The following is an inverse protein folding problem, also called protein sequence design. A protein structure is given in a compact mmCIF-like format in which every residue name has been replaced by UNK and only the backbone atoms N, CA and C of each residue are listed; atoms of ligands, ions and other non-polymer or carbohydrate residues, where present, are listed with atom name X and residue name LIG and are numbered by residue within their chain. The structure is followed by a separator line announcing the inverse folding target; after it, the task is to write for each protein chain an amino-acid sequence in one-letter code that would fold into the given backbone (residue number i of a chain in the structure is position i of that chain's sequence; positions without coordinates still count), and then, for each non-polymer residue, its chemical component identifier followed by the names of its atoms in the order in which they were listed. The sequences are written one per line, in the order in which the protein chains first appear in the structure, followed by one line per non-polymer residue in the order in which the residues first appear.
data_IF_178930936866
#
_entry.id   IF_178930936866
#
_cell.length_a   1.000
_cell.length_b   1.000
_cell.length_c   1.000
_cell.angle_alpha   90.00
_cell.angle_beta   90.00
_cell.angle_gamma   90.00
#
_symmetry.space_group_name_H-M   'P 1'
#
loop_
_entity.id
_entity.type
_entity.pdbx_description
1 polymer ?
#
# COMPACT_ATOMS: atom_id res chain seq x y z
N UNK A 1 3.27 9.94 -26.13
CA UNK A 1 2.72 9.98 -25.04
C UNK A 1 3.78 9.21 -24.32
N UNK A 2 4.00 9.48 -23.11
CA UNK A 2 5.43 8.38 -22.17
C UNK A 2 3.63 7.89 -21.41
N UNK A 3 3.49 6.85 -21.40
CA UNK A 3 2.40 5.94 -20.45
C UNK A 3 3.32 5.48 -18.99
N UNK A 4 2.66 5.91 -17.95
CA UNK A 4 3.42 5.27 -16.90
C UNK A 4 2.51 4.45 -16.66
N UNK A 5 2.79 3.43 -15.75
CA UNK A 5 2.47 2.14 -15.13
C UNK A 5 2.69 1.85 -13.60
N UNK A 6 1.59 1.69 -12.79
CA UNK A 6 1.48 1.47 -11.35
C UNK A 6 1.31 0.02 -10.96
N UNK A 7 1.89 -0.51 -9.99
CA UNK A 7 1.37 -1.80 -9.53
C UNK A 7 1.04 -1.19 -8.03
N UNK A 8 0.62 -1.79 -7.51
CA UNK A 8 -0.35 -1.72 -5.54
C UNK A 8 0.51 -2.74 -5.67
N UNK A 9 1.17 -2.57 -3.99
CA UNK A 9 1.45 -3.35 -3.60
C UNK A 9 0.55 -4.62 -2.99
N UNK A 10 0.27 -5.77 -3.02
CA UNK A 10 -1.03 -6.51 -1.74
C UNK A 10 -0.61 -6.73 -0.57
N UNK A 11 -1.89 -6.22 0.38
CA UNK A 11 -1.76 -5.89 1.53
C UNK A 11 -1.34 -6.75 2.58
N UNK A 12 -0.86 -7.67 2.35
CA UNK A 12 0.45 -8.73 3.57
C UNK A 12 1.52 -8.11 3.03
N UNK A 13 1.79 -7.59 1.83
CA UNK A 13 3.15 -6.78 1.42
C UNK A 13 4.00 -5.82 2.15
N UNK A 14 5.13 -5.60 2.83
CA UNK A 14 5.23 -4.64 3.75
C UNK A 14 6.77 -3.64 2.47
N UNK A 15 6.21 -2.85 2.20
CA UNK A 15 7.54 -1.60 1.59
C UNK A 15 7.30 -0.48 2.39
N UNK A 16 8.26 -0.18 2.50
CA UNK A 16 8.89 1.55 3.03
C UNK A 16 10.25 1.55 2.48
N UNK A 17 10.24 3.01 1.80
CA UNK A 17 11.26 3.82 1.59
C UNK A 17 11.65 4.59 2.70
N UNK A 18 13.32 4.58 3.64
CA UNK A 18 13.56 5.22 4.35
C UNK A 18 14.10 6.60 3.61
N UNK A 19 13.70 7.76 3.81
CA UNK A 19 14.27 9.21 3.04
C UNK A 19 14.27 9.91 4.63
N UNK A 20 14.04 9.81 5.30
CA UNK A 20 14.32 10.67 6.91
C UNK A 20 14.69 10.05 7.86
N UNK A 21 14.94 10.56 8.89
CA UNK A 21 14.69 9.50 10.41
C UNK A 21 13.87 9.14 11.37
N UNK A 22 12.43 9.80 11.34
CA UNK A 22 11.42 8.92 10.67
C UNK A 22 10.78 8.21 10.34
N UNK A 23 11.28 7.60 9.38
CA UNK A 23 10.86 6.73 8.51
C UNK A 23 11.86 5.28 8.67
N UNK A 24 13.20 6.01 9.38
CA UNK A 24 14.02 5.11 9.63
C UNK A 24 13.80 4.39 10.99
N UNK A 25 13.17 5.11 11.60
CA UNK A 25 12.57 4.88 13.11
C UNK A 25 11.35 3.44 13.08
N UNK A 26 10.47 3.80 12.23
CA UNK A 26 9.07 3.29 11.72
C UNK A 26 9.76 1.96 11.02
N UNK A 27 10.78 1.67 9.91
CA UNK A 27 11.26 1.05 9.07
C UNK A 27 12.02 -0.53 10.23
N UNK A 28 12.75 0.32 11.14
CA UNK A 28 13.22 -0.27 12.12
C UNK A 28 12.68 -1.04 12.78
N UNK A 29 11.75 -0.67 13.67
CA UNK A 29 10.47 -0.82 14.31
C UNK A 29 9.81 -2.20 14.21
N UNK A 30 9.12 -1.41 12.79
CA UNK A 30 8.69 -2.94 11.85
C UNK A 30 9.45 -3.92 11.40
N UNK A 31 10.61 -3.80 11.14
CA UNK A 31 11.35 -5.32 11.19
C UNK A 31 11.78 -5.82 12.39
N UNK A 32 11.84 -5.42 13.55
CA UNK A 32 11.71 -5.86 14.95
C UNK A 32 10.89 -6.44 15.14
N UNK A 33 9.66 -5.78 14.82
CA UNK A 33 8.08 -6.69 14.94
C UNK A 33 7.79 -7.39 13.32
N UNK A 34 8.88 -7.98 13.17
CA UNK A 34 8.69 -8.94 12.25
C UNK A 34 7.49 -9.05 10.87
N UNK A 35 7.29 -7.37 10.69
CA UNK A 35 6.33 -6.70 9.52
C UNK A 35 6.74 -7.34 8.54
N UNK A 36 8.31 -7.11 8.12
CA UNK A 36 8.86 -7.76 7.25
C UNK A 36 9.45 -8.86 7.19
N UNK A 37 8.53 -10.26 7.47
CA UNK A 37 9.19 -11.14 7.62
C UNK A 37 8.89 -11.90 6.13
N UNK A 38 9.94 -12.62 5.56
CA UNK A 38 11.01 -13.69 6.83
C UNK A 38 12.31 -12.17 6.80
N UNK A 39 12.28 -11.35 6.03
CA UNK A 39 13.63 -10.34 6.34
C UNK A 39 13.93 -9.96 7.78
N UNK A 40 13.82 -10.78 8.46
CA UNK A 40 14.24 -10.52 10.10
C UNK A 40 15.64 -10.72 10.94
N UNK A 41 15.89 -9.89 11.97
CA UNK A 41 17.05 -10.40 12.23
C UNK A 41 17.88 -12.08 12.99
N UNK A 42 16.74 -12.94 13.16
CA UNK A 42 16.83 -14.22 13.76
C UNK A 42 17.16 -15.06 12.88
N UNK A 43 16.36 -14.52 11.32
CA UNK A 43 16.47 -15.42 10.04
C UNK A 43 17.75 -15.88 9.41
N UNK A 44 19.05 -15.14 9.73
CA UNK A 44 20.16 -15.27 9.36
C UNK A 44 20.42 -14.99 8.00
N UNK A 45 19.94 -14.08 7.40
CA UNK A 45 19.54 -13.72 6.23
C UNK A 45 21.22 -13.12 5.09
N UNK A 46 21.42 -12.53 6.30
CA UNK A 46 22.97 -11.96 5.85
C UNK A 46 24.02 -13.54 6.15
N UNK A 47 24.65 -14.28 5.38
CA UNK A 47 25.29 -14.99 5.82
C UNK A 47 24.83 -16.62 6.05
N UNK A 48 23.69 -17.09 6.07
CA UNK A 48 23.26 -17.91 6.41
C UNK A 48 23.62 -18.79 7.69
N UNK A 49 23.87 -17.81 8.71
CA UNK A 49 23.84 -18.30 10.00
C UNK A 49 22.64 -17.09 11.12
N UNK A 50 22.02 -18.40 11.70
CA UNK A 50 21.35 -17.76 12.53
C UNK A 50 22.32 -17.27 14.22
N UNK A 51 22.74 -16.11 14.05
CA UNK A 51 23.46 -15.27 14.73
C UNK A 51 22.69 -14.71 16.07
N UNK A 52 21.23 -14.25 15.70
CA UNK A 52 20.72 -14.08 16.70
C UNK A 52 19.76 -14.68 17.29
N UNK A 53 19.45 -15.22 18.31
CA UNK A 53 18.36 -15.86 19.22
C UNK A 53 17.19 -15.05 19.47
N UNK A 54 16.29 -15.05 19.23
CA UNK A 54 14.66 -14.24 19.26
C UNK A 54 13.89 -14.60 20.62
N UNK A 55 13.47 -13.80 21.31
CA UNK A 55 12.86 -13.94 22.70
C UNK A 55 12.11 -13.33 23.11
N UNK A 56 10.98 -13.49 23.55
CA UNK A 56 9.36 -13.14 23.95
C UNK A 56 9.59 -10.94 23.86
N UNK A 57 8.84 -10.53 23.61
CA UNK A 57 8.57 -9.40 23.68
C UNK A 57 9.92 -8.88 22.62
N UNK A 58 9.94 -9.53 21.27
CA UNK A 58 10.76 -8.94 20.41
C UNK A 58 11.87 -8.77 20.64
N UNK A 59 12.98 -9.82 21.36
CA UNK A 59 14.31 -9.30 22.00
C UNK A 59 15.15 -10.34 21.18
N UNK A 60 15.54 -9.67 20.29
CA UNK A 60 16.87 -10.15 19.30
C UNK A 60 18.23 -9.89 20.25
N UNK A 61 18.99 -10.84 20.73
CA UNK A 61 20.49 -11.15 21.75
C UNK A 61 21.48 -11.79 20.07
N UNK A 62 22.43 -11.31 20.01
CA UNK A 62 23.20 -11.94 19.43
C UNK A 62 24.40 -12.92 20.95
N UNK A 63 24.72 -14.10 20.46
CA UNK A 63 25.01 -15.40 20.56
C UNK A 63 26.24 -14.85 22.13
N UNK A 64 26.94 -13.67 21.56
CA UNK A 64 28.54 -13.45 21.84
C UNK A 64 27.98 -12.08 22.31
N UNK A 65 27.29 -12.14 23.80
CA UNK A 65 26.98 -11.01 24.68
C UNK A 65 27.43 -10.74 26.08
N UNK A 66 27.84 -10.23 26.62
CA UNK A 66 27.66 -9.61 28.37
C UNK A 66 26.59 -8.60 28.55
N UNK A 67 25.76 -9.31 29.31
CA UNK A 67 24.44 -8.96 29.83
C UNK A 67 24.99 -9.26 31.47
N UNK A 68 24.94 -7.75 32.01
CA UNK A 68 24.64 -7.88 33.76
C UNK A 68 23.87 -8.83 34.29
N UNK A 69 22.97 -9.09 35.13
CA UNK A 69 22.32 -9.65 35.83
C UNK A 69 21.06 -9.03 36.35
N UNK A 70 21.71 -7.30 36.90
CA UNK A 70 20.82 -6.52 37.16
C UNK A 70 20.17 -5.80 35.96
N UNK A 71 20.75 -6.02 34.49
CA UNK A 71 20.51 -5.34 33.43
C UNK A 71 18.98 -5.76 32.98
N UNK A 72 18.30 -5.05 32.42
CA UNK A 72 16.71 -4.97 32.51
C UNK A 72 16.29 -4.71 30.64
N UNK A 73 16.20 -5.87 29.85
CA UNK A 73 15.71 -5.24 28.54
C UNK A 73 14.31 -5.72 28.11
N UNK A 74 13.48 -4.64 27.89
CA UNK A 74 11.62 -4.77 27.84
C UNK A 74 11.45 -5.04 26.89
N UNK A 75 11.08 -4.27 25.53
CA UNK A 75 10.54 -4.88 24.37
C UNK A 75 11.17 -4.04 23.11
N UNK A 76 11.27 -4.73 22.02
CA UNK A 76 11.70 -4.77 20.71
C UNK A 76 13.39 -4.07 20.93
N UNK A 77 13.95 -5.02 21.34
CA UNK A 77 15.18 -4.67 21.56
C UNK A 77 16.17 -5.59 21.15
N UNK A 78 17.28 -4.99 20.23
CA UNK A 78 18.49 -5.56 18.95
C UNK A 78 19.34 -5.75 19.61
N UNK A 79 20.17 -6.28 20.29
CA UNK A 79 21.66 -6.30 20.74
C UNK A 79 22.77 -6.76 19.81
N UNK A 80 23.59 -6.42 19.02
CA UNK A 80 24.83 -6.65 18.27
C UNK A 80 25.79 -7.93 18.84
N UNK A 81 26.79 -8.42 18.06
CA UNK A 81 27.38 -9.20 18.36
C UNK A 81 28.42 -8.61 19.64
N UNK A 82 29.42 -8.85 20.58
CA UNK A 82 30.03 -8.47 21.23
C UNK A 82 30.26 -7.09 22.05
N UNK A 83 28.18 -6.88 22.26
CA UNK A 83 28.14 -6.08 23.57
C UNK A 83 27.81 -6.18 24.73
N UNK A 84 28.45 -5.23 25.93
CA UNK A 84 28.26 -5.62 27.20
C UNK A 84 27.71 -4.46 27.69
N UNK A 85 26.32 -4.66 28.58
CA UNK A 85 25.43 -3.75 29.43
C UNK A 85 25.73 -4.43 30.64
N UNK A 86 26.35 -3.37 31.23
CA UNK A 86 26.36 -2.97 32.90
C UNK A 86 24.96 -3.53 33.70
N UNK A 87 25.16 -3.25 35.11
CA UNK A 87 23.88 -3.07 36.26
C UNK A 87 22.98 -2.32 35.90
N UNK A 88 21.98 -2.08 36.06
CA UNK A 88 20.91 -1.26 36.43
C UNK A 88 20.51 -0.78 35.15
N UNK A 89 20.68 -0.57 34.36
CA UNK A 89 20.83 -0.45 33.04
C UNK A 89 19.48 -0.95 32.32
N UNK A 90 18.26 -0.29 31.74
CA UNK A 90 17.20 -0.29 31.05
C UNK A 90 17.50 0.08 29.46
N UNK A 91 16.82 -0.87 28.56
CA UNK A 91 17.12 -0.90 27.34
C UNK A 91 16.07 -1.21 26.57
N UNK A 92 14.65 -0.18 26.23
CA UNK A 92 13.81 -0.39 25.45
C UNK A 92 13.46 0.22 24.09
N UNK A 93 12.78 -0.63 23.21
CA UNK A 93 12.67 0.14 21.41
C UNK A 93 13.85 0.51 21.18
N UNK A 94 15.12 -0.38 21.47
CA UNK A 94 16.41 0.08 20.92
C UNK A 94 17.28 -0.73 20.22
N UNK A 95 18.26 -0.58 19.84
CA UNK A 95 18.74 -1.05 18.64
C UNK A 95 20.38 -1.03 18.63
N UNK A 96 20.83 -1.64 19.04
CA UNK A 96 22.44 -1.80 19.97
C UNK A 96 23.13 -1.93 18.32
N UNK A 97 24.41 -1.98 18.17
CA UNK A 97 25.08 -2.15 17.37
C UNK A 97 26.65 -3.05 17.61
N UNK A 98 27.32 -3.56 16.53
CA UNK A 98 27.99 -4.49 17.24
C UNK A 98 29.55 -3.61 18.32
N UNK A 99 29.84 -4.39 19.82
CA UNK A 99 31.20 -3.97 20.07
C UNK A 99 30.49 -2.58 21.46
N UNK A 100 29.17 -2.67 20.95
CA UNK A 100 28.54 -1.41 22.29
C UNK A 100 29.28 -2.05 23.51
N UNK A 101 29.66 -0.94 24.27
CA UNK A 101 29.69 -0.86 26.21
C UNK A 101 28.82 0.23 26.40
N UNK A 102 28.14 -0.49 27.66
CA UNK A 102 27.19 0.27 28.07
C UNK A 102 27.39 0.12 29.70
N UNK A 103 27.43 1.40 30.08
CA UNK A 103 27.32 1.05 31.67
C UNK A 103 26.89 1.06 32.51
N UNK A 104 26.72 1.69 33.77
CA UNK A 104 25.81 1.20 35.15
C UNK A 104 24.62 2.47 34.95
N UNK A 105 23.33 1.81 35.37
CA UNK A 105 22.40 2.95 35.61
C UNK A 105 21.75 3.34 34.18
N UNK A 106 21.59 3.36 33.22
CA UNK A 106 21.71 3.52 32.12
C UNK A 106 20.38 3.71 31.71
N UNK A 107 19.17 4.66 30.50
CA UNK A 107 17.89 4.63 30.40
C UNK A 107 18.16 4.63 29.01
N UNK A 108 18.10 3.42 28.26
CA UNK A 108 17.84 3.64 26.75
C UNK A 108 16.49 3.73 26.21
N UNK A 109 16.35 4.55 25.65
CA UNK A 109 15.00 4.06 25.24
C UNK A 109 14.67 4.69 23.68
N UNK A 110 14.06 4.09 22.36
CA UNK A 110 14.08 4.35 21.49
C UNK A 110 15.20 4.71 20.69
N UNK A 111 16.11 4.36 21.07
CA UNK A 111 17.72 4.94 20.73
C UNK A 111 18.20 3.70 19.90
N UNK A 112 19.26 4.53 18.46
CA UNK A 112 19.93 3.52 17.55
C UNK A 112 21.42 4.20 18.11
N UNK A 113 22.08 2.85 18.40
CA UNK A 113 23.49 2.75 18.47
C UNK A 113 24.02 1.90 17.97
N UNK A 114 25.05 2.95 17.10
CA UNK A 114 25.80 1.81 15.60
C UNK A 114 27.16 1.21 16.37
N UNK A 115 27.69 1.10 15.66
CA UNK A 115 29.27 -0.19 15.88
C UNK A 115 30.07 0.72 16.80
N UNK A 116 30.67 -0.06 17.82
CA UNK A 116 31.62 0.91 18.69
C UNK A 116 31.19 1.60 19.69
N UNK A 117 29.84 1.79 19.97
CA UNK A 117 29.49 3.33 20.93
C UNK A 117 29.71 3.10 22.76
N UNK A 118 30.62 3.54 22.82
CA UNK A 118 30.54 3.71 24.53
C UNK A 118 29.66 4.75 25.19
N UNK A 119 28.87 4.08 25.71
CA UNK A 119 28.17 4.79 27.38
C UNK A 119 28.58 4.75 28.22
N UNK A 120 28.92 5.95 28.67
CA UNK A 120 29.24 5.46 30.43
C UNK A 120 27.96 5.68 31.50
N UNK A 121 28.69 5.54 32.91
CA UNK A 121 27.71 5.24 33.95
C UNK A 121 26.75 6.72 33.96
N UNK A 122 25.06 5.98 34.20
CA UNK A 122 23.90 7.13 34.80
C UNK A 122 23.80 8.31 33.43
N UNK A 123 23.88 7.61 32.20
CA UNK A 123 22.66 8.21 31.11
C UNK A 123 21.83 8.10 30.80
N UNK A 124 21.01 8.82 30.31
CA UNK A 124 19.37 8.54 29.80
C UNK A 124 19.39 9.38 28.69
N UNK A 125 19.32 8.66 27.57
CA UNK A 125 18.87 8.51 26.20
C UNK A 125 17.78 8.22 25.71
N UNK A 126 17.31 9.36 25.11
CA UNK A 126 15.43 9.28 24.49
C UNK A 126 15.47 9.73 23.22
N UNK A 127 15.04 9.26 22.28
CA UNK A 127 15.18 9.24 21.06
C UNK A 127 16.18 9.71 20.32
N UNK A 128 17.44 9.21 20.08
CA UNK A 128 18.37 9.66 19.49
C UNK A 128 18.97 8.84 18.53
N UNK A 129 20.42 8.79 17.67
CA UNK A 129 20.63 8.60 16.61
C UNK A 129 22.28 8.78 17.16
N UNK A 130 22.74 7.43 17.42
CA UNK A 130 24.42 7.42 17.73
C UNK A 130 25.12 6.94 17.00
N UNK A 131 25.96 7.07 16.07
CA UNK A 131 27.16 6.62 14.92
C UNK A 131 27.58 6.13 15.50
N UNK A 132 29.30 5.91 14.67
CA UNK A 132 30.37 4.50 15.09
C UNK A 132 31.29 5.17 15.52
N UNK A 133 31.84 4.87 16.79
CA UNK A 133 33.18 5.30 17.81
C UNK A 133 32.64 5.96 18.34
N UNK A 134 31.39 6.38 18.93
CA UNK A 134 30.73 8.00 19.51
C UNK A 134 30.95 6.96 21.39
N UNK A 135 31.52 8.28 21.79
CA UNK A 135 31.81 8.34 23.21
C UNK A 135 30.81 9.28 24.39
N UNK A 136 30.12 8.67 24.83
CA UNK A 136 29.26 9.70 25.80
C UNK A 136 29.80 9.10 27.44
N UNK A 137 30.21 10.31 27.99
CA UNK A 137 31.03 10.53 29.21
C UNK A 137 29.59 10.59 30.11
N UNK A 138 30.11 9.75 31.68
CA UNK A 138 28.88 9.72 32.18
C UNK A 138 28.01 10.71 32.51
N UNK A 139 26.86 10.47 32.97
CA UNK A 139 25.88 11.47 33.29
C UNK A 139 25.25 12.20 32.35
N UNK A 140 25.26 11.52 31.13
CA UNK A 140 24.96 12.44 29.43
C UNK A 140 23.14 12.20 29.50
N UNK A 141 22.32 13.35 29.39
CA UNK A 141 20.66 13.30 28.92
C UNK A 141 20.67 13.65 27.39
N UNK A 142 20.10 12.90 26.76
CA UNK A 142 20.31 12.92 24.87
C UNK A 142 19.02 13.07 25.12
N UNK A 143 18.48 13.86 24.46
CA UNK A 143 16.81 14.06 24.14
C UNK A 143 15.95 14.57 23.06
N UNK A 144 14.89 14.04 22.55
CA UNK A 144 14.58 14.87 21.48
C UNK A 144 14.78 15.05 19.81
N UNK A 145 15.88 13.67 19.63
CA UNK A 145 16.00 13.83 18.09
C UNK A 145 17.23 14.01 17.75
N UNK A 146 17.91 13.68 19.19
CA UNK A 146 19.78 14.11 18.82
C UNK A 146 20.40 13.17 18.14
N UNK A 147 21.18 13.88 16.87
CA UNK A 147 22.09 12.88 16.23
C UNK A 147 23.76 13.04 16.00
N UNK A 148 24.08 12.34 16.58
CA UNK A 148 25.59 12.32 17.03
C UNK A 148 25.56 11.72 15.37
N UNK A 149 27.16 12.53 14.97
CA UNK A 149 27.88 11.58 13.73
C UNK A 149 29.12 10.84 14.75
N UNK A 150 30.10 10.41 13.47
CA UNK A 150 30.53 9.41 13.65
C UNK A 150 32.10 10.30 14.62
N UNK A 151 32.65 9.26 15.40
CA UNK A 151 34.04 9.62 16.51
C UNK A 151 33.46 10.70 17.71
N UNK A 152 32.33 10.89 17.28
CA UNK A 152 31.74 12.05 18.29
C UNK A 152 32.34 11.85 19.99
N UNK A 153 32.53 12.89 20.95
CA UNK A 153 32.89 12.47 22.04
C UNK A 153 32.54 13.68 22.91
N UNK A 154 31.59 13.68 23.87
CA UNK A 154 30.76 14.33 24.94
C UNK A 154 31.17 13.97 26.26
N UNK A 155 31.51 15.15 26.64
CA UNK A 155 32.34 15.47 28.50
C UNK A 155 31.24 15.41 29.13
N UNK A 156 31.39 14.75 30.31
CA UNK A 156 30.23 14.19 31.50
C UNK A 156 29.52 15.59 31.41
N UNK A 157 28.25 15.15 32.18
CA UNK A 157 27.04 15.52 32.74
C UNK A 157 26.49 16.84 31.33
N UNK A 158 26.83 16.50 29.96
CA UNK A 158 26.33 16.81 29.30
C UNK A 158 24.40 17.01 28.66
N UNK A 159 23.99 17.63 28.70
CA UNK A 159 22.57 18.18 28.13
C UNK A 159 22.21 18.76 27.17
N UNK A 160 21.91 17.76 25.87
CA UNK A 160 21.71 17.70 24.33
C UNK A 160 20.16 17.38 24.19
N UNK A 161 19.19 18.74 23.61
CA UNK A 161 18.41 18.53 23.04
C UNK A 161 18.14 18.89 21.17
N UNK A 162 17.33 18.55 20.30
CA UNK A 162 17.53 18.72 19.46
C UNK A 162 18.74 19.10 18.46
N UNK A 163 19.87 18.19 18.57
CA UNK A 163 21.14 18.87 18.07
C UNK A 163 21.71 17.71 17.04
N UNK A 164 22.43 18.20 15.88
CA UNK A 164 23.18 17.64 15.01
C UNK A 164 24.76 17.72 15.78
N UNK A 165 25.18 16.64 15.98
CA UNK A 165 26.82 16.89 15.98
C UNK A 165 27.76 15.87 15.24
N UNK A 166 28.92 16.60 14.91
CA UNK A 166 29.73 15.89 14.32
C UNK A 166 31.45 16.42 14.30
N UNK A 167 31.91 15.26 14.61
CA UNK A 167 33.70 15.36 15.41
C UNK A 167 34.09 16.41 14.28
N UNK A 168 34.22 16.67 13.36
CA UNK A 168 34.96 17.62 12.74
C UNK A 168 34.07 19.01 12.88
N UNK A 169 35.21 20.29 12.32
CA UNK A 169 34.69 20.98 11.95
C UNK A 169 34.22 21.28 10.80
N UNK A 170 33.30 21.71 10.82
CA UNK A 170 32.37 21.92 8.55
C UNK A 170 33.63 22.58 7.98
N UNK A 171 33.89 22.32 7.19
CA UNK A 171 34.86 23.11 6.14
C UNK A 171 33.94 24.40 5.75
N UNK A 172 32.90 24.35 5.64
CA UNK A 172 32.26 25.80 5.23
C UNK A 172 32.22 26.86 6.73
N UNK A 173 32.96 28.28 5.88
CA UNK A 173 33.50 29.06 6.51
C UNK A 173 31.65 29.73 6.28
N UNK A 174 31.28 29.67 6.12
CA UNK A 174 29.43 29.72 6.58
C UNK A 174 29.11 29.57 7.54
N UNK A 175 29.39 28.23 8.00
CA UNK A 175 28.56 27.81 8.96
C UNK A 175 28.56 28.24 10.49
N UNK A 176 28.22 28.56 11.36
CA UNK A 176 28.36 29.50 12.64
C UNK A 176 27.83 27.88 13.53
N UNK A 177 29.51 26.93 13.30
CA UNK A 177 29.57 25.58 14.14
C UNK A 177 30.20 26.40 15.49
N UNK A 178 29.00 26.27 16.52
CA UNK A 178 29.36 25.80 17.60
C UNK A 178 30.35 24.60 18.67
N UNK A 179 31.56 24.68 19.02
CA UNK A 179 32.47 23.48 19.58
C UNK A 179 31.16 23.18 20.85
N UNK A 180 30.89 22.18 21.53
CA UNK A 180 30.51 21.91 22.55
C UNK A 180 31.50 20.81 23.21
N UNK A 181 32.34 20.88 22.25
CA UNK A 181 33.16 19.64 23.01
C UNK A 181 34.42 19.82 21.89
N UNK A 182 36.01 19.02 22.38
CA UNK A 182 37.10 19.07 21.67
C UNK A 182 36.53 18.42 20.36
N UNK A 183 35.74 17.24 20.09
CA UNK A 183 35.41 16.42 19.50
C UNK A 183 33.96 16.46 18.95
N UNK A 184 33.32 17.87 19.51
CA UNK A 184 31.78 18.05 18.85
C UNK A 184 31.43 19.56 18.43
N UNK A 185 31.23 19.38 17.45
CA UNK A 185 31.02 20.72 16.64
C UNK A 185 29.50 20.54 15.84
N UNK A 186 28.52 22.12 16.33
CA UNK A 186 27.33 21.83 16.10
C UNK A 186 26.99 21.94 14.46
N UNK A 187 26.00 21.15 13.71
CA UNK A 187 25.55 21.49 12.29
C UNK A 187 24.85 22.14 12.72
N UNK A 188 24.24 23.22 12.10
CA UNK A 188 22.92 23.54 12.00
C UNK A 188 22.13 23.06 11.14
N UNK A 189 20.85 22.99 11.61
CA UNK A 189 19.39 22.44 10.64
C UNK A 189 19.62 23.35 9.40
N UNK A 190 19.83 23.15 8.46
CA UNK A 190 19.02 24.09 6.79
C UNK A 190 17.61 24.61 6.96
N UNK A 191 16.73 23.87 8.13
CA UNK A 191 15.70 24.77 8.22
C UNK A 191 15.88 25.73 9.17
N UNK A 192 16.47 26.51 9.94
CA UNK A 192 15.85 27.45 10.57
C UNK A 192 16.33 28.66 10.07
N UNK A 193 16.63 28.63 8.56
CA UNK A 193 16.72 30.04 8.10
C UNK A 193 15.74 30.73 7.07
N UNK A 194 14.59 30.07 7.07
CA UNK A 194 13.02 30.38 6.48
C UNK A 194 11.97 30.78 7.12
N UNK A 195 11.98 30.96 8.82
CA UNK A 195 10.73 31.06 9.41
C UNK A 195 9.96 32.57 9.54
N UNK A 196 10.67 33.20 8.49
CA UNK A 196 9.88 34.75 8.39
C UNK A 196 8.83 34.93 7.07
N UNK A 197 9.18 33.66 6.15
CA UNK A 197 7.80 33.50 4.80
C UNK A 197 6.74 32.95 5.29
N UNK A 198 5.72 33.98 5.77
CA UNK A 198 4.31 33.33 6.01
C UNK A 198 3.63 33.09 4.56
N UNK A 199 2.92 31.79 5.12
CA UNK A 199 2.87 31.43 3.85
C UNK A 199 1.34 31.87 3.37
N UNK A 200 2.03 31.88 1.68
CA UNK A 200 0.99 32.85 0.59
C UNK A 200 -0.16 31.79 0.74
N UNK A 201 -1.53 33.09 1.21
CA UNK A 201 -2.65 32.41 1.59
C UNK A 201 -3.53 31.91 0.45
N UNK A 202 -2.95 31.07 -0.66
CA UNK A 202 -3.80 30.96 -1.98
C UNK A 202 -3.60 29.02 -2.31
N UNK A 203 -3.02 28.70 -1.61
CA UNK A 203 -2.83 27.23 -1.83
C UNK A 203 -4.08 26.07 -1.16
N UNK A 204 -4.73 26.08 -1.77
CA UNK A 204 -5.94 25.07 -1.13
C UNK A 204 -5.59 23.92 -0.51
N UNK A 205 -6.07 23.21 0.81
CA UNK A 205 -5.57 22.55 1.20
C UNK A 205 -5.22 21.35 0.98
N UNK A 206 -4.00 20.74 0.48
CA UNK A 206 -2.62 20.01 0.20
C UNK A 206 -1.83 19.72 1.33
N UNK A 207 -2.24 19.03 2.21
CA UNK A 207 -1.22 18.78 3.52
C UNK A 207 -0.09 17.55 2.95
N UNK A 208 0.83 18.38 1.99
CA UNK A 208 2.09 17.95 1.44
C UNK A 208 3.10 17.96 2.89
N UNK A 209 2.42 17.21 4.02
CA UNK A 209 3.73 16.98 4.75
C UNK A 209 4.06 15.95 4.44
N UNK A 210 5.54 15.76 4.37
CA UNK A 210 6.93 14.89 4.82
C UNK A 210 7.20 14.32 3.80
N UNK A 211 7.96 14.94 2.40
CA UNK A 211 8.54 14.49 1.23
C UNK A 211 10.20 14.94 1.68
N UNK A 212 10.02 16.41 1.67
CA UNK A 212 10.93 16.93 1.56
C UNK A 212 12.33 17.60 2.96
N UNK A 213 11.03 17.48 4.26
CA UNK A 213 11.77 18.03 5.40
C UNK A 213 12.63 16.76 6.13
N UNK A 214 13.64 17.09 6.83
CA UNK A 214 14.28 15.92 7.52
C UNK A 214 13.81 16.41 8.87
N UNK A 215 12.85 14.99 8.97
CA UNK A 215 12.30 15.02 10.45
C UNK A 215 13.24 14.22 11.37
N UNK A 216 13.63 14.49 12.35
CA UNK A 216 14.12 14.22 13.89
C UNK A 216 13.53 12.95 14.34
N UNK A 217 13.98 12.14 14.96
CA UNK A 217 13.08 10.95 15.76
C UNK A 217 12.43 12.04 16.95
N UNK A 218 10.92 11.57 17.30
CA UNK A 218 10.20 11.61 17.87
C UNK A 218 9.93 10.95 18.55
N UNK A 219 8.37 11.10 19.03
CA UNK A 219 7.18 10.21 19.55
C UNK A 219 6.34 9.95 18.22
N UNK A 220 6.05 8.82 17.70
CA UNK A 220 5.53 8.38 16.72
C UNK A 220 4.14 8.38 17.44
N UNK A 221 3.33 9.29 16.45
CA UNK A 221 1.91 9.07 16.43
C UNK A 221 0.99 7.88 16.12
N UNK A 222 0.47 7.47 17.18
CA UNK A 222 -0.15 6.34 17.01
C UNK A 222 -1.21 6.01 16.01
N UNK A 223 -1.36 6.45 15.09
CA UNK A 223 -2.56 6.08 14.10
C UNK A 223 -1.35 7.37 12.69
N UNK A 224 -1.03 6.84 12.04
CA UNK A 224 -0.81 7.52 10.87
C UNK A 224 -1.85 7.95 9.87
N UNK A 225 -1.60 9.23 9.65
CA UNK A 225 -2.71 9.71 8.88
C UNK A 225 -3.11 8.70 7.78
N UNK A 226 -3.99 7.89 7.21
CA UNK A 226 -4.19 7.82 6.14
C UNK A 226 -3.33 8.19 4.88
N UNK A 227 -2.54 7.66 4.15
CA UNK A 227 -2.27 8.50 2.76
C UNK A 227 -3.39 9.09 1.89
N UNK A 228 -3.31 9.46 1.25
CA UNK A 228 -4.08 10.18 0.20
C UNK A 228 -4.77 8.58 -1.08
N UNK A 229 -3.45 7.97 -0.42
CA UNK A 229 -4.01 6.40 -1.60
C UNK A 229 -4.55 5.61 -0.74
N UNK A 230 -4.57 5.64 0.72
CA UNK A 230 -5.36 4.64 1.79
C UNK A 230 -6.96 4.31 1.46
N UNK A 231 -6.60 3.41 0.62
CA UNK A 231 -8.27 2.53 0.03
C UNK A 231 -9.31 2.35 1.54
N UNK A 232 -10.17 2.66 1.48
CA UNK A 232 -11.46 2.75 2.39
C UNK A 232 -11.06 0.99 2.36
N UNK A 233 -11.33 0.17 3.46
CA UNK A 233 -11.44 -1.11 4.14
C UNK A 233 -12.44 -1.20 4.10
N UNK A 234 -13.47 -1.33 2.99
CA UNK A 234 -14.65 -1.83 2.95
C UNK A 234 -15.14 -2.84 1.40
N UNK A 235 -13.52 -2.71 0.66
CA UNK A 235 -13.85 -3.95 -0.46
C UNK A 235 -13.33 -5.15 -0.24
N UNK A 236 -13.40 -5.33 0.42
CA UNK A 236 -12.23 -7.26 0.29
C UNK A 236 -12.66 -7.82 -0.44
N UNK A 237 -13.32 -8.34 -1.40
CA UNK A 237 -13.32 -9.54 -2.31
C UNK A 237 -13.44 -9.16 -3.68
N UNK A 238 -13.06 -7.63 -4.16
CA UNK A 238 -12.71 -7.41 -5.38
C UNK A 238 -11.70 -7.40 -6.10
N UNK A 239 -10.54 -7.53 -5.28
CA UNK A 239 -9.12 -7.17 -5.18
C UNK A 239 -8.75 -8.37 -5.96
N UNK A 240 -8.56 -9.69 -6.24
CA UNK A 240 -7.49 -10.36 -6.70
C UNK A 240 -6.49 -9.42 -8.04
N UNK A 241 -5.30 -9.79 -8.08
CA UNK A 241 -4.47 -9.18 -9.03
C UNK A 241 -4.77 -9.57 -10.31
N UNK A 242 -5.15 -8.63 -11.62
CA UNK A 242 -4.88 -9.24 -12.79
C UNK A 242 -4.38 -10.11 -13.11
N UNK A 243 -4.78 -11.14 -13.83
CA UNK A 243 -3.83 -12.70 -14.33
C UNK A 243 -2.79 -11.81 -15.28
N UNK A 244 -2.10 -12.40 -15.64
CA UNK A 244 -1.21 -12.68 -16.70
C UNK A 244 -2.13 -12.56 -18.24
N UNK A 245 -1.66 -11.75 -18.99
CA UNK A 245 -2.41 -11.84 -20.40
C UNK A 245 -3.33 -13.50 -20.74
N UNK A 246 -2.26 -14.15 -20.78
CA UNK A 246 -2.76 -15.68 -21.37
C UNK A 246 -3.38 -16.96 -19.98
N UNK A 247 -3.13 -15.80 -18.95
CA UNK A 247 -4.58 -16.34 -17.98
C UNK A 247 -5.29 -16.59 -18.03
N UNK A 248 -5.86 -14.96 -18.56
CA UNK A 248 -6.96 -14.53 -18.70
C UNK A 248 -7.66 -15.40 -19.89
N UNK A 249 -7.04 -15.41 -20.58
CA UNK A 249 -7.35 -15.86 -22.01
C UNK A 249 -8.23 -17.30 -21.84
N UNK A 250 -7.37 -18.10 -20.94
CA UNK A 250 -6.87 -19.28 -20.54
C UNK A 250 -8.90 -19.17 -19.70
N UNK A 251 -8.42 -18.60 -18.95
CA UNK A 251 -9.94 -18.71 -18.00
C UNK A 251 -11.44 -18.29 -18.92
N UNK A 252 -11.35 -17.54 -19.74
CA UNK A 252 -12.22 -16.92 -20.51
C UNK A 252 -12.60 -17.92 -21.77
N UNK A 253 -11.67 -18.69 -22.27
CA UNK A 253 -11.94 -19.97 -22.64
C UNK A 253 -12.72 -20.98 -22.22
N UNK A 254 -12.09 -21.33 -21.04
CA UNK A 254 -12.73 -22.52 -20.19
C UNK A 254 -14.22 -21.79 -20.06
N UNK A 255 -14.68 -21.03 -18.80
CA UNK A 255 -16.19 -20.57 -18.93
C UNK A 255 -17.04 -20.26 -20.12
N UNK A 256 -16.45 -19.67 -21.21
CA UNK A 256 -17.46 -20.09 -22.93
C UNK A 256 -17.74 -21.46 -23.14
N UNK A 257 -16.52 -22.63 -22.96
CA UNK A 257 -16.61 -23.89 -22.71
C UNK A 257 -17.78 -24.11 -21.66
N UNK A 258 -17.45 -23.80 -20.56
CA UNK A 258 -18.56 -24.45 -19.64
C UNK A 258 -20.03 -24.03 -19.65
N UNK A 259 -20.32 -22.90 -20.35
CA UNK A 259 -21.29 -22.47 -20.97
C UNK A 259 -22.04 -22.76 -21.99
N UNK A 260 -21.20 -23.16 -22.89
CA UNK A 260 -21.82 -23.41 -23.86
C UNK A 260 -22.38 -24.99 -24.09
N UNK A 261 -21.17 -26.23 -22.72
CA UNK A 261 -21.54 -27.24 -22.45
C UNK A 261 -23.13 -27.03 -21.90
N UNK A 262 -23.38 -26.26 -20.70
CA UNK A 262 -24.30 -26.15 -19.73
C UNK A 262 -26.04 -25.70 -20.98
N UNK A 263 -25.72 -24.89 -22.03
CA UNK A 263 -26.45 -24.53 -22.76
C UNK A 263 -27.24 -25.42 -23.49
N UNK A 264 -26.49 -26.05 -24.25
CA UNK A 264 -26.45 -27.45 -25.01
C UNK A 264 -27.08 -28.75 -24.35
N UNK A 265 -26.45 -29.11 -23.23
CA UNK A 265 -27.02 -30.51 -22.22
C UNK A 265 -28.23 -29.37 -21.30
N UNK A 266 -28.40 -28.29 -21.55
CA UNK A 266 -29.72 -27.85 -20.69
C UNK A 266 -29.61 -28.24 -19.05
N UNK A 267 -28.34 -28.04 -18.54
CA UNK A 267 -28.02 -27.72 -17.29
C UNK A 267 -28.49 -26.82 -16.21
N UNK A 268 -28.17 -27.55 -15.01
CA UNK A 268 -28.73 -26.40 -14.13
C UNK A 268 -27.95 -25.31 -13.68
N UNK A 269 -28.45 -24.04 -14.12
CA UNK A 269 -27.64 -22.65 -14.48
C UNK A 269 -26.80 -22.62 -12.90
N UNK A 270 -27.54 -23.02 -11.84
CA UNK A 270 -26.49 -23.21 -10.32
C UNK A 270 -25.53 -23.52 -10.67
N UNK A 271 -25.45 -24.94 -11.16
CA UNK A 271 -24.13 -25.45 -11.06
C UNK A 271 -22.57 -25.00 -12.20
N UNK A 272 -23.03 -23.89 -13.17
CA UNK A 272 -22.68 -23.17 -13.98
C UNK A 272 -22.12 -21.84 -13.12
N UNK A 273 -22.92 -21.68 -12.15
CA UNK A 273 -22.36 -20.47 -11.10
C UNK A 273 -20.84 -21.50 -10.39
N UNK A 274 -21.18 -22.40 -9.58
CA UNK A 274 -20.08 -23.21 -9.05
C UNK A 274 -18.97 -23.61 -9.70
N UNK A 275 -19.08 -23.33 -11.44
CA UNK A 275 -18.13 -24.01 -12.18
C UNK A 275 -17.13 -22.73 -12.65
N UNK A 276 -18.02 -21.70 -13.02
CA UNK A 276 -17.31 -20.03 -12.81
C UNK A 276 -16.43 -19.82 -11.40
N UNK A 277 -16.93 -20.52 -10.22
CA UNK A 277 -16.29 -20.11 -9.08
C UNK A 277 -15.28 -20.77 -8.86
N UNK A 278 -15.28 -21.89 -9.72
CA UNK A 278 -13.69 -23.01 -9.27
C UNK A 278 -12.91 -22.54 -10.05
N UNK A 279 -13.19 -22.10 -11.38
CA UNK A 279 -12.47 -21.51 -12.08
C UNK A 279 -11.94 -20.10 -11.77
N UNK A 280 -12.89 -19.16 -11.08
CA UNK A 280 -12.11 -18.01 -10.91
C UNK A 280 -11.31 -18.66 -9.36
N UNK A 281 -11.38 -18.90 -8.76
CA UNK A 281 -10.05 -19.33 -7.45
C UNK A 281 -8.95 -20.25 -8.15
N UNK A 282 -9.16 -20.76 -9.07
CA UNK A 282 -7.86 -21.38 -9.93
C UNK A 282 -6.98 -20.57 -10.63
N UNK A 283 -7.59 -19.66 -11.35
CA UNK A 283 -6.73 -18.53 -11.60
C UNK A 283 -6.76 -16.94 -11.27
N UNK A 284 -6.98 -17.59 -9.90
CA UNK A 284 -7.19 -16.03 -8.79
C UNK A 284 -7.70 -14.69 -9.70
N UNK A 285 -8.84 -15.08 -10.11
CA UNK A 285 -9.28 -13.58 -10.51
C UNK A 285 -10.47 -12.63 -9.74
N UNK A 286 -10.49 -11.33 -10.14
CA UNK A 286 -10.91 -10.25 -9.68
C UNK A 286 -12.59 -10.90 -9.85
N UNK A 287 -13.02 -10.71 -9.02
CA UNK A 287 -14.63 -10.44 -8.69
C UNK A 287 -15.28 -9.27 -10.34
N UNK A 288 -14.73 -8.55 -10.40
CA UNK A 288 -14.52 -7.53 -11.72
C UNK A 288 -14.46 -7.67 -12.64
N UNK A 289 -13.05 -8.77 -13.30
CA UNK A 289 -12.78 -9.26 -14.14
C UNK A 289 -13.67 -10.62 -14.53
N UNK A 290 -14.32 -10.78 -13.46
CA UNK A 290 -15.02 -12.58 -13.49
C UNK A 290 -16.64 -11.96 -14.02
N UNK A 291 -17.09 -11.02 -13.62
CA UNK A 291 -18.03 -10.05 -14.47
C UNK A 291 -18.04 -9.86 -15.53
N UNK A 292 -16.93 -9.10 -16.30
CA UNK A 292 -16.39 -8.70 -17.24
C UNK A 292 -16.69 -9.92 -18.36
N UNK A 293 -15.86 -10.51 -17.85
CA UNK A 293 -15.36 -12.35 -18.67
C UNK A 293 -17.10 -13.06 -18.57
N UNK A 294 -17.22 -13.01 -17.89
CA UNK A 294 -18.59 -14.35 -17.88
C UNK A 294 -19.96 -13.31 -19.06
N UNK A 295 -19.54 -12.01 -19.00
CA UNK A 295 -20.75 -11.26 -19.77
C UNK A 295 -19.84 -11.12 -21.23
N UNK A 296 -18.84 -10.94 -21.57
CA UNK A 296 -17.97 -11.59 -22.57
C UNK A 296 -18.03 -12.59 -23.12
N UNK A 297 -18.50 -13.86 -22.27
CA UNK A 297 -18.46 -15.00 -23.14
C UNK A 297 -20.37 -15.12 -23.33
N UNK A 298 -20.57 -15.21 -22.34
CA UNK A 298 -22.33 -15.08 -23.26
C UNK A 298 -22.44 -13.86 -24.75
N UNK A 299 -21.72 -12.89 -24.79
CA UNK A 299 -21.67 -12.19 -26.35
C UNK A 299 -21.36 -12.74 -27.22
N UNK A 300 -19.90 -13.71 -27.05
CA UNK A 300 -19.44 -14.31 -27.37
C UNK A 300 -20.19 -15.84 -28.16
N UNK A 301 -21.22 -16.49 -27.54
CA UNK A 301 -22.02 -17.50 -27.55
C UNK A 301 -22.80 -17.21 -28.24
N UNK A 302 -23.46 -15.69 -28.08
CA UNK A 302 -24.74 -15.15 -29.30
C UNK A 302 -24.02 -15.26 -30.07
N UNK A 303 -23.30 -14.59 -30.68
CA UNK A 303 -22.67 -14.86 -31.78
C UNK A 303 -22.08 -15.98 -32.92
N UNK A 304 -22.16 -16.73 -31.76
CA UNK A 304 -22.03 -18.20 -32.27
C UNK A 304 -22.68 -18.58 -32.46
N UNK A 305 -24.03 -18.34 -31.95
CA UNK A 305 -25.73 -19.04 -32.82
C UNK A 305 -25.63 -18.33 -34.37
N UNK A 306 -26.46 -19.63 -35.26
CA UNK A 306 -27.18 -19.33 -36.43
C UNK A 306 -27.63 -18.26 -36.62
N UNK A 307 -27.64 -17.33 -37.79
CA UNK A 307 -28.32 -15.80 -37.82
C UNK A 307 -28.00 -14.52 -36.81
N UNK A 308 -27.54 -14.95 -35.91
CA UNK A 308 -26.66 -13.77 -34.91
C UNK A 308 -26.79 -12.68 -35.31
N UNK A 309 -26.23 -12.37 -36.50
CA UNK A 309 -25.62 -11.09 -37.45
C UNK A 309 -27.31 -10.12 -37.54
N UNK A 310 -28.38 -10.89 -37.80
CA UNK A 310 -29.57 -10.58 -38.25
C UNK A 310 -30.46 -10.14 -37.20
N UNK A 311 -30.31 -11.06 -36.03
CA UNK A 311 -31.63 -11.31 -35.24
C UNK A 311 -30.85 -10.93 -33.73
N UNK A 312 -29.18 -10.13 -33.37
CA UNK A 312 -28.94 -10.04 -32.30
C UNK A 312 -29.67 -10.34 -30.74
N UNK A 313 -30.27 -8.85 -30.77
CA UNK A 313 -31.44 -9.33 -29.48
C UNK A 313 -32.17 -10.40 -29.31
N UNK A 314 -32.59 -10.42 -30.25
CA UNK A 314 -33.48 -12.08 -30.06
C UNK A 314 -33.05 -13.09 -29.52
N UNK A 315 -31.34 -13.24 -30.19
CA UNK A 315 -30.68 -13.65 -29.63
C UNK A 315 -30.76 -14.12 -28.04
N UNK A 316 -29.56 -13.02 -27.94
CA UNK A 316 -29.07 -12.68 -26.68
C UNK A 316 -30.63 -12.80 -25.90
N UNK A 317 -31.67 -12.37 -26.15
CA UNK A 317 -32.80 -12.67 -24.98
C UNK A 317 -32.96 -13.78 -24.96
N UNK A 318 -33.03 -15.34 -25.81
CA UNK A 318 -33.26 -16.55 -25.64
C UNK A 318 -31.62 -17.28 -24.44
N UNK A 319 -30.48 -16.49 -25.34
CA UNK A 319 -29.77 -16.94 -24.23
C UNK A 319 -29.75 -16.59 -22.70
N UNK A 320 -30.02 -15.51 -22.38
CA UNK A 320 -30.45 -14.59 -21.21
C UNK A 320 -31.49 -15.05 -20.98
N UNK A 321 -32.78 -16.00 -21.49
CA UNK A 321 -33.31 -16.92 -20.70
C UNK A 321 -33.14 -17.47 -19.84
N UNK A 322 -32.24 -18.53 -20.27
CA UNK A 322 -31.63 -19.58 -19.84
C UNK A 322 -30.46 -19.00 -18.62
N UNK A 323 -29.68 -18.24 -19.21
CA UNK A 323 -28.09 -17.92 -18.06
C UNK A 323 -28.79 -17.17 -17.38
N UNK A 324 -29.98 -15.83 -17.11
CA UNK A 324 -30.57 -14.71 -16.41
C UNK A 324 -30.11 -14.87 -15.06
N UNK A 325 -30.25 -16.86 -14.33
CA UNK A 325 -29.82 -16.60 -12.80
C UNK A 325 -28.17 -16.26 -12.70
N UNK A 326 -26.99 -17.15 -13.90
CA UNK A 326 -25.97 -16.73 -13.66
C UNK A 326 -25.54 -14.93 -14.07
N UNK A 327 -26.17 -14.27 -15.01
CA UNK A 327 -26.28 -13.11 -14.99
C UNK A 327 -26.18 -12.26 -14.11
N UNK A 328 -27.83 -12.37 -13.22
CA UNK A 328 -28.11 -11.31 -12.03
C UNK A 328 -27.03 -12.10 -10.85
N UNK A 329 -26.27 -13.46 -10.85
CA UNK A 329 -25.24 -13.61 -9.87
C UNK A 329 -24.02 -12.77 -9.62
N UNK A 330 -23.47 -12.59 -11.04
CA UNK A 330 -22.60 -11.61 -10.98
C UNK A 330 -22.37 -10.17 -11.15
N UNK A 331 -23.84 -9.48 -12.21
CA UNK A 331 -24.14 -8.45 -12.36
C UNK A 331 -24.73 -7.76 -11.36
N UNK A 332 -24.72 -7.33 -9.96
CA UNK A 332 -25.34 -7.17 -8.88
C UNK A 332 -24.73 -6.10 -8.86
N UNK A 333 -25.37 -4.57 -8.46
CA UNK A 333 -24.86 -3.31 -8.19
C UNK A 333 -24.35 -2.22 -8.78
N UNK A 334 -24.03 -1.73 -8.70
CA UNK A 334 -23.53 -0.31 -9.91
C UNK A 334 -21.97 -0.59 -10.40
N UNK A 335 -21.37 -1.19 -9.78
CA UNK A 335 -20.03 -1.62 -9.91
C UNK A 335 -19.65 -2.69 -11.28
N UNK A 336 -20.88 -3.61 -10.94
CA UNK A 336 -20.89 -4.84 -11.41
C UNK A 336 -21.11 -4.65 -12.82
N UNK A 337 -22.58 -3.18 -13.18
CA UNK A 337 -23.44 -2.78 -14.21
C UNK A 337 -22.21 -2.08 -15.04
N UNK A 338 -21.29 -1.18 -14.64
CA UNK A 338 -20.22 -1.01 -15.80
C UNK A 338 -19.27 -2.07 -16.16
N UNK A 339 -19.02 -2.98 -15.78
CA UNK A 339 -18.03 -4.12 -15.92
C UNK A 339 -18.95 -4.55 -16.96
N UNK A 340 -20.49 -4.63 -16.83
CA UNK A 340 -20.76 -5.54 -17.69
C UNK A 340 -20.93 -4.70 -19.39
N UNK A 341 -21.29 -3.42 -19.41
CA UNK A 341 -21.54 -2.26 -20.34
C UNK A 341 -19.66 -2.23 -20.50
N UNK A 342 -18.74 -1.81 -20.11
CA UNK A 342 -17.32 -2.38 -20.76
C UNK A 342 -16.97 -3.65 -21.22
N UNK A 343 -17.72 -4.78 -20.68
CA UNK A 343 -17.48 -5.94 -21.95
C UNK A 343 -18.52 -5.86 -23.31
N UNK A 344 -19.26 -5.42 -22.99
CA UNK A 344 -20.43 -5.10 -24.09
C UNK A 344 -19.81 -3.65 -25.02
N UNK A 345 -18.83 -3.10 -24.81
CA UNK A 345 -18.36 -2.18 -25.35
C UNK A 345 -16.65 -2.89 -26.36
N UNK A 346 -15.78 -3.25 -25.61
CA UNK A 346 -15.13 -4.16 -25.78
C UNK A 346 -15.31 -5.42 -27.13
N UNK A 347 -16.32 -5.53 -27.10
CA UNK A 347 -17.36 -6.84 -28.43
C UNK A 347 -17.82 -6.23 -29.21
N UNK A 348 -18.49 -4.89 -29.08
CA UNK A 348 -18.69 -4.11 -30.20
C UNK A 348 -17.31 -3.31 -30.90
N UNK A 349 -16.12 -2.96 -30.22
CA UNK A 349 -14.96 -2.59 -30.73
C UNK A 349 -14.40 -4.25 -31.98
N UNK A 350 -15.00 -5.21 -30.95
CA UNK A 350 -14.16 -6.60 -31.70
C UNK A 350 -15.06 -6.78 -32.86
N UNK A 351 -16.35 -6.49 -33.03
CA UNK A 351 -17.29 -7.06 -34.12
C UNK A 351 -18.39 -5.53 -34.60
N UNK A 352 -18.01 -4.44 -34.99
CA UNK A 352 -18.30 -2.98 -35.52
C UNK A 352 -19.46 -3.46 -36.11
N UNK A 353 -19.70 -4.50 -37.39
CA UNK A 353 -20.70 -4.73 -37.80
C UNK A 353 -21.93 -5.36 -37.59
N UNK A 354 -22.39 -6.23 -36.54
CA UNK A 354 -23.11 -7.37 -35.46
C UNK A 354 -22.95 -6.17 -34.42
N UNK A 355 -22.31 -5.79 -33.18
CA UNK A 355 -22.56 -5.62 -31.95
C UNK A 355 -22.46 -3.98 -32.35
N UNK A 356 -21.56 -3.95 -33.07
CA UNK A 356 -21.15 -2.09 -32.69
C UNK A 356 -22.58 -1.58 -33.35
N UNK A 357 -22.82 -2.09 -34.45
CA UNK A 357 -24.25 -1.53 -35.69
C UNK A 357 -25.48 -1.85 -34.27
N UNK A 358 -25.69 -2.53 -33.39
CA UNK A 358 -26.52 -2.67 -33.00
C UNK A 358 -26.58 -2.22 -31.13
N UNK A 359 -25.40 -1.68 -30.79
CA UNK A 359 -24.87 -1.39 -29.37
C UNK A 359 -26.08 -0.79 -28.51
N UNK A 360 -26.70 0.08 -28.97
CA UNK A 360 -28.09 0.78 -28.49
C UNK A 360 -29.10 0.00 -28.33
N UNK A 361 -29.66 -0.58 -28.91
CA UNK A 361 -30.87 -1.61 -28.60
C UNK A 361 -29.96 -2.52 -28.11
N UNK A 362 -28.72 -3.67 -28.17
CA UNK A 362 -28.19 -3.81 -26.89
C UNK A 362 -28.63 -3.45 -25.45
N UNK A 363 -27.79 -2.48 -25.41
CA UNK A 363 -28.26 -1.49 -23.51
C UNK A 363 -29.69 -1.20 -23.53
N UNK A 364 -30.58 -0.87 -24.49
CA UNK A 364 -32.15 -0.68 -23.99
C UNK A 364 -32.38 -2.18 -23.70
N UNK A 365 -32.19 -2.98 -24.12
CA UNK A 365 -32.79 -4.33 -24.09
C UNK A 365 -32.23 -5.09 -22.32
N UNK A 366 -30.82 -4.69 -21.82
CA UNK A 366 -30.48 -5.11 -20.93
C UNK A 366 -31.35 -4.09 -19.98
N UNK A 367 -31.40 -2.24 -20.30
CA UNK A 367 -32.33 -1.78 -19.47
C UNK A 367 -33.62 -1.99 -19.00
N UNK A 368 -34.40 -2.47 -20.19
CA UNK A 368 -36.18 -3.15 -19.86
C UNK A 368 -36.13 -4.63 -19.04
N UNK A 369 -34.88 -5.21 -18.93
CA UNK A 369 -34.50 -7.01 -18.18
C UNK A 369 -34.57 -6.65 -17.01
N UNK A 370 -34.09 -4.96 -16.45
CA UNK A 370 -33.56 -4.93 -15.17
C UNK A 370 -32.34 -5.52 -15.03
N UNK A 371 -31.45 -5.67 -15.83
CA UNK A 371 -29.98 -5.96 -15.57
C UNK A 371 -29.06 -5.14 -15.83
N UNK A 372 -28.80 -3.87 -15.92
CA UNK A 372 -28.64 -2.41 -16.01
C UNK A 372 -29.41 -1.47 -15.73
N UNK A 373 -29.04 -0.43 -14.48
CA UNK A 373 -30.04 0.63 -14.04
C UNK A 373 -29.21 1.81 -14.93
N UNK A 374 -30.16 3.08 -14.70
CA UNK A 374 -30.43 4.17 -15.93
C UNK A 374 -29.02 4.76 -15.24
N UNK A 375 -28.64 4.78 -13.94
CA UNK A 375 -27.51 5.79 -13.33
C UNK A 375 -26.05 4.97 -14.21
N UNK A 376 -25.90 3.72 -13.91
CA UNK A 376 -24.87 2.97 -14.52
C UNK A 376 -24.99 3.52 -16.19
N UNK A 377 -25.81 3.23 -16.76
CA UNK A 377 -25.56 3.88 -18.41
C UNK A 377 -24.99 4.98 -18.54
N UNK A 378 -25.82 6.18 -17.85
CA UNK A 378 -25.01 7.78 -17.89
C UNK A 378 -23.52 7.74 -17.62
N UNK A 379 -23.18 6.68 -16.71
CA UNK A 379 -21.77 7.07 -16.33
C UNK A 379 -20.73 6.21 -17.18
N UNK A 380 -21.41 5.35 -17.56
CA UNK A 380 -20.83 4.39 -18.58
C UNK A 380 -20.68 5.31 -19.61
N UNK A 381 -21.83 6.39 -20.35
CA UNK A 381 -21.48 6.74 -21.62
C UNK A 381 -20.63 8.34 -21.45
N UNK A 382 -20.58 8.46 -19.76
CA UNK A 382 -19.72 9.75 -19.78
C UNK A 382 -18.21 9.64 -19.77
N UNK A 383 -17.72 8.32 -19.92
CA UNK A 383 -16.43 7.32 -20.09
C UNK A 383 -16.33 7.25 -21.08
N UNK A 384 -16.58 6.47 -22.10
CA UNK A 384 -16.53 6.08 -23.42
C UNK A 384 -15.78 7.08 -24.06
N UNK A 385 -14.67 7.05 -24.57
CA UNK A 385 -13.76 7.36 -25.93
C UNK A 385 -13.95 7.90 -26.91
N UNK A 386 -14.25 5.83 -27.06
CA UNK A 386 -14.97 6.20 -28.72
C UNK A 386 -15.53 6.99 -29.34
N UNK A 387 -15.56 7.55 -30.50
CA UNK A 387 -17.07 8.84 -30.83
C UNK A 387 -17.95 8.17 -31.64
N UNK A 388 -17.76 6.91 -32.02
CA UNK A 388 -18.66 6.58 -33.05
C UNK A 388 -19.34 5.51 -32.12
N UNK A 389 -19.41 5.45 -30.87
CA UNK A 389 -20.16 4.19 -29.81
C UNK A 389 -20.65 5.38 -29.33
N UNK A 390 -20.41 5.85 -28.60
CA UNK A 390 -21.03 7.54 -28.19
C UNK A 390 -22.29 8.08 -29.10
N UNK A 391 -21.60 8.24 -30.20
CA UNK A 391 -22.91 8.57 -31.00
C UNK A 391 -23.58 7.75 -31.17
N UNK A 392 -23.45 6.64 -31.82
CA UNK A 392 -24.51 5.47 -31.41
C UNK A 392 -25.71 5.58 -30.25
N UNK A 393 -25.18 5.55 -29.08
CA UNK A 393 -25.79 5.86 -27.90
C UNK A 393 -26.40 7.48 -27.74
N UNK A 394 -26.25 7.94 -27.92
CA UNK A 394 -26.79 9.70 -27.68
C UNK A 394 -28.38 9.64 -27.95
N UNK A 395 -28.96 8.80 -28.59
CA UNK A 395 -30.36 8.87 -28.80
C UNK A 395 -31.35 7.84 -27.90
N UNK A 396 -30.19 6.93 -27.37
CA UNK A 396 -30.91 6.16 -26.09
C UNK A 396 -30.53 7.21 -24.69
N UNK A 397 -29.61 7.74 -24.74
CA UNK A 397 -28.94 8.65 -23.16
C UNK A 397 -30.02 9.95 -23.73
N UNK A 398 -30.70 10.07 -24.26
CA UNK A 398 -31.31 11.46 -24.83
C UNK A 398 -32.67 11.52 -24.44
N UNK A 399 -33.05 10.07 -24.45
CA UNK A 399 -34.31 9.17 -23.95
C UNK A 399 -34.63 9.02 -22.71
N UNK A 400 -33.12 8.30 -22.20
CA UNK A 400 -33.50 8.42 -20.54
C UNK A 400 -33.01 9.39 -19.72
N UNK A 401 -32.45 10.30 -20.19
CA UNK A 401 -32.86 11.68 -19.20
C UNK A 401 -33.77 12.87 -19.28
N UNK A 402 -35.13 12.53 -21.02
CA UNK A 402 -36.23 13.06 -20.85
C UNK A 402 -37.29 12.15 -19.97
N UNK A 403 -37.23 10.77 -19.85
CA UNK A 403 -37.70 9.60 -18.98
C UNK A 403 -37.90 10.20 -17.49
N UNK A 404 -36.01 10.79 -16.90
CA UNK A 404 -36.32 11.01 -15.30
C UNK A 404 -36.81 12.19 -15.07
N UNK A 405 -36.53 13.25 -16.37
CA UNK A 405 -37.28 14.99 -16.15
C UNK A 405 -38.77 14.59 -15.95
N UNK A 406 -39.45 13.77 -16.35
CA UNK A 406 -41.21 13.41 -16.37
C UNK A 406 -41.05 12.88 -15.26
N UNK A 407 -40.45 12.29 -14.74
CA UNK A 407 -40.98 11.55 -13.41
C UNK A 407 -40.83 12.13 -11.98
N UNK A 408 -40.10 13.00 -12.22
CA UNK A 408 -39.58 13.88 -11.19
C UNK A 408 -40.65 15.02 -10.92
N UNK A 409 -41.41 15.42 -12.38
CA UNK A 409 -42.67 16.28 -12.29
C UNK A 409 -43.72 15.41 -11.95
N UNK A 410 -44.13 14.53 -12.28
CA UNK A 410 -45.50 13.49 -11.65
C UNK A 410 -45.46 13.62 -10.09
N UNK A 411 -44.18 13.77 -9.56
CA UNK A 411 -44.09 13.67 -7.91
C UNK A 411 -44.07 14.75 -6.99
N UNK A 412 -44.36 16.00 -7.52
CA UNK A 412 -44.61 17.84 -7.11
C UNK A 412 -46.10 17.37 -7.18
#
# INVERSE_FOLDING_TARGET
ASTIYVAPLPAEEYALRVNNWHNYQIASRDVTNRFVYPLVPDMGICGSEQLYSFSRNNIYRHRNIRLARRATLESDVVIGEKCEIDEDTVVAHSVLGKGCKIGKNCQLRNCFLLDGVQVEDNCVLNHCIIAENVILGPGCNLTEGCVLGPEVVLSKGMTLAKMTLQSTKPDDDWSDAKPIAEHAFTVPDETEGDADEEPDSDAEDTQDVATGYPMRLGELPRTSPESIYSMSSEEDESRAASPLQDDANIFLSEVTESLKRGFSEKSNPEYLILEINSSRYAYNMALSEVNFFVVKAILQLTLAQEGAATALVSTLAKLLGYFGPVFKNYIRGQPAMLDCLKALEEVATEEPATVGAKIAAVVHFLYEKDYVAEEAILEWHGGIDEEDTRKALAKLVEWLNQSSEEEEEESD
#
